data_IF_705776517034
#
_entry.id   IF_705776517034
#
_cell.length_a   1.000
_cell.length_b   1.000
_cell.length_c   1.000
_cell.angle_alpha   90.00
_cell.angle_beta   90.00
_cell.angle_gamma   90.00
#
_symmetry.space_group_name_H-M   'P 1'
#
loop_
_entity.id
_entity.type
_entity.pdbx_description
1 polymer ?
#
# COMPACT_ATOMS: atom_id res chain seq x y z
N UNK A 1 20.30 17.00 4.99
CA UNK A 1 20.27 16.02 5.95
C UNK A 1 20.60 17.12 7.54
N UNK A 2 19.84 17.02 8.18
CA UNK A 2 20.04 17.63 9.84
C UNK A 2 20.77 16.82 10.93
N UNK A 3 21.20 17.23 11.67
CA UNK A 3 21.37 16.25 12.62
C UNK A 3 20.69 15.50 13.49
N UNK A 4 19.78 16.16 13.83
CA UNK A 4 18.11 15.69 14.29
C UNK A 4 17.62 14.65 13.27
N UNK A 5 17.63 14.76 12.09
CA UNK A 5 17.09 13.87 11.29
C UNK A 5 17.80 12.30 11.20
N UNK A 6 18.79 12.97 11.27
CA UNK A 6 20.19 11.59 11.59
C UNK A 6 20.14 10.57 12.50
N UNK A 7 19.58 11.12 13.59
CA UNK A 7 19.40 11.05 15.08
C UNK A 7 18.30 10.25 15.16
N UNK A 8 17.19 10.51 14.05
CA UNK A 8 15.52 10.20 14.25
C UNK A 8 15.59 8.63 13.37
N UNK A 9 16.65 9.27 12.03
CA UNK A 9 16.90 7.80 11.35
C UNK A 9 17.40 6.73 12.02
N UNK A 10 18.22 6.97 12.81
CA UNK A 10 18.93 5.99 13.34
C UNK A 10 17.55 5.29 14.49
N UNK A 11 17.48 5.95 15.25
CA UNK A 11 15.96 5.51 16.23
C UNK A 11 15.18 4.64 15.39
N UNK A 12 14.51 5.44 14.27
CA UNK A 12 13.29 4.30 13.67
C UNK A 12 13.90 3.42 13.05
N UNK A 13 14.90 3.41 12.67
CA UNK A 13 15.72 2.23 11.69
C UNK A 13 16.00 1.03 12.82
N UNK A 14 16.73 1.56 14.39
CA UNK A 14 16.55 0.39 15.04
C UNK A 14 15.45 -0.16 15.65
N UNK A 15 14.15 0.81 15.33
CA UNK A 15 12.66 0.39 15.55
C UNK A 15 12.06 -0.75 14.47
N UNK A 16 13.28 -0.93 13.83
CA UNK A 16 12.97 -1.65 12.05
C UNK A 16 11.90 -0.76 11.16
N UNK A 17 11.81 0.50 11.32
CA UNK A 17 11.29 0.76 10.44
C UNK A 17 11.70 0.85 8.65
N UNK A 18 11.46 0.94 7.76
CA UNK A 18 11.42 0.74 6.57
C UNK A 18 11.92 2.28 5.40
N UNK A 19 12.59 2.62 5.12
CA UNK A 19 12.98 3.87 4.27
C UNK A 19 12.20 4.41 3.82
N UNK A 20 10.57 4.32 3.21
CA UNK A 20 9.46 4.80 3.03
C UNK A 20 8.90 5.30 4.34
N UNK A 21 8.61 4.84 5.80
CA UNK A 21 8.16 5.05 6.46
C UNK A 21 9.18 5.99 7.57
N UNK A 22 10.23 5.85 7.74
CA UNK A 22 11.64 6.95 7.92
C UNK A 22 11.00 8.32 6.43
N UNK A 23 11.38 8.16 5.86
CA UNK A 23 10.70 9.26 4.97
C UNK A 23 9.65 10.18 4.80
N UNK A 24 8.48 9.69 5.00
CA UNK A 24 7.58 9.99 5.32
C UNK A 24 7.71 11.13 6.49
N UNK A 25 8.03 10.26 7.65
CA UNK A 25 8.05 11.14 9.42
C UNK A 25 8.91 11.91 9.13
N UNK A 26 10.12 11.70 8.32
CA UNK A 26 11.20 13.05 8.39
C UNK A 26 11.13 14.32 6.95
N UNK A 27 9.54 13.91 6.30
CA UNK A 27 9.69 14.77 5.13
C UNK A 27 10.47 15.00 4.28
N UNK A 28 11.01 13.54 4.02
CA UNK A 28 12.28 13.49 2.92
C UNK A 28 11.90 12.42 1.93
N UNK A 29 12.46 12.47 0.14
CA UNK A 29 12.79 11.61 -0.13
C UNK A 29 13.11 9.93 0.05
N UNK A 30 12.24 9.02 -0.31
CA UNK A 30 12.69 7.54 -0.08
C UNK A 30 14.61 7.25 -0.26
N UNK A 31 15.22 8.09 -1.74
CA UNK A 31 16.33 7.55 -1.94
C UNK A 31 17.33 8.69 -1.13
N UNK A 32 16.90 9.77 -0.43
CA UNK A 32 17.69 10.45 0.49
C UNK A 32 18.20 9.52 1.78
N UNK A 33 17.22 9.14 2.39
CA UNK A 33 16.75 7.77 3.49
C UNK A 33 17.57 6.75 2.78
N UNK A 34 17.84 6.08 1.67
CA UNK A 34 18.42 5.33 1.52
C UNK A 34 19.89 5.55 1.45
N UNK A 35 20.06 6.51 0.78
CA UNK A 35 21.66 7.43 0.59
C UNK A 35 22.53 7.22 1.90
N UNK A 36 21.71 7.44 2.91
CA UNK A 36 22.00 8.28 4.36
C UNK A 36 22.36 6.52 5.03
N UNK A 37 21.35 5.80 4.77
CA UNK A 37 21.34 4.56 6.17
C UNK A 37 22.31 3.58 5.56
N UNK A 38 22.46 3.82 3.94
CA UNK A 38 23.53 2.38 3.65
C UNK A 38 24.09 3.09 3.02
N UNK A 39 24.65 4.45 2.69
CA UNK A 39 26.07 4.98 2.16
C UNK A 39 26.87 5.27 3.20
N UNK A 40 26.05 6.12 4.05
CA UNK A 40 26.72 6.81 4.74
C UNK A 40 26.72 6.25 6.45
N UNK A 41 25.43 5.35 6.89
CA UNK A 41 25.43 5.09 8.23
C UNK A 41 25.80 3.11 8.28
N UNK A 42 26.00 2.55 7.25
CA UNK A 42 26.30 0.83 7.17
C UNK A 42 24.81 0.43 7.61
N UNK A 43 23.18 1.11 8.07
CA UNK A 43 22.54 0.35 8.63
C UNK A 43 21.89 -0.51 7.45
N UNK A 44 21.15 -1.73 8.59
CA UNK A 44 20.40 -2.93 7.51
C UNK A 44 19.16 -2.24 6.95
N UNK A 45 18.73 -2.79 5.90
CA UNK A 45 17.46 -2.43 5.66
C UNK A 45 16.16 -3.27 5.87
N UNK A 46 15.43 -2.83 6.94
CA UNK A 46 14.11 -3.50 7.10
C UNK A 46 13.39 -3.41 5.83
N UNK A 47 13.63 -4.64 5.23
CA UNK A 47 12.38 -4.73 4.05
C UNK A 47 11.15 -4.79 5.07
N UNK A 48 10.74 -3.76 5.47
CA UNK A 48 8.90 -3.71 5.57
C UNK A 48 8.29 -4.54 4.39
N UNK A 49 7.70 -5.48 4.89
CA UNK A 49 6.72 -5.52 3.63
C UNK A 49 6.18 -4.52 3.20
N UNK A 50 6.43 -4.17 1.86
CA UNK A 50 5.85 -2.78 1.59
C UNK A 50 4.34 -2.83 1.96
N UNK A 51 3.58 -1.95 2.87
CA UNK A 51 2.00 -2.33 3.07
C UNK A 51 1.88 -2.43 1.75
N UNK A 52 1.64 -3.87 1.58
CA UNK A 52 0.54 -4.17 0.04
C UNK A 52 -0.21 -3.42 0.50
N UNK A 53 -0.28 -2.25 0.32
CA UNK A 53 -1.88 -1.13 0.22
C UNK A 53 -3.16 -2.45 0.36
N UNK A 54 -3.76 -2.63 0.92
CA UNK A 54 -4.45 -3.43 0.85
C UNK A 54 -5.60 -2.48 0.24
N UNK A 55 -5.74 -2.85 -1.07
CA UNK A 55 -6.42 -2.20 -1.77
C UNK A 55 -7.60 -2.08 -1.63
N UNK A 56 -8.63 -1.70 -0.91
CA UNK A 56 -9.93 -1.54 -0.39
C UNK A 56 -10.71 -1.89 -2.09
N UNK A 57 -11.86 -2.97 -2.30
CA UNK A 57 -12.71 -3.00 -3.67
C UNK A 57 -13.92 -3.02 -3.07
N UNK A 58 -14.48 -2.35 -3.87
CA UNK A 58 -15.76 -2.10 -3.89
C UNK A 58 -16.76 -2.89 -4.91
N UNK A 59 -16.97 -3.99 -4.84
CA UNK A 59 -17.88 -5.22 -5.56
C UNK A 59 -19.13 -4.65 -5.78
N UNK A 60 -19.94 -3.96 -6.92
CA UNK A 60 -21.47 -4.12 -7.32
C UNK A 60 -22.04 -5.30 -8.21
N UNK A 61 -23.63 -4.93 -7.25
CA UNK A 61 -24.30 -6.42 -8.44
C UNK A 61 -24.58 -5.93 -9.82
N UNK A 62 -25.24 -6.91 -10.43
CA UNK A 62 -25.67 -6.34 -11.57
C UNK A 62 -26.87 -5.33 -11.05
N UNK A 63 -27.49 -5.21 -10.28
CA UNK A 63 -28.54 -3.61 -9.62
C UNK A 63 -27.63 -2.66 -9.35
N UNK A 64 -26.55 -2.59 -8.96
CA UNK A 64 -25.85 -1.40 -8.69
C UNK A 64 -25.71 -1.15 -7.10
N UNK A 65 -25.91 -2.00 -5.98
CA UNK A 65 -25.92 -2.38 -4.70
C UNK A 65 -24.84 -2.65 -4.62
N UNK A 66 -23.66 -2.43 -2.97
CA UNK A 66 -22.50 -2.92 -2.76
C UNK A 66 -22.99 -4.18 -2.48
N UNK A 67 -22.41 -5.22 -3.28
CA UNK A 67 -22.14 -6.78 -3.00
C UNK A 67 -21.19 -7.02 -2.07
N UNK A 68 -20.34 -6.48 -2.44
CA UNK A 68 -18.68 -6.88 -0.81
C UNK A 68 -17.82 -5.41 -0.78
N UNK A 69 -17.36 -5.25 0.35
CA UNK A 69 -16.60 -3.85 0.46
C UNK A 69 -15.28 -4.86 1.29
N UNK A 70 -14.16 -4.23 1.02
CA UNK A 70 -12.91 -4.33 1.72
C UNK A 70 -11.80 -5.17 1.33
N UNK A 71 -10.66 -5.52 1.60
CA UNK A 71 -9.52 -6.00 0.89
C UNK A 71 -10.22 -6.98 -0.60
N UNK A 72 -9.56 -7.72 -1.19
CA UNK A 72 -10.14 -8.68 -1.97
C UNK A 72 -9.77 -9.94 -1.21
N UNK A 73 -9.58 -10.25 -0.49
CA UNK A 73 -9.77 -11.61 0.15
C UNK A 73 -10.77 -11.64 1.17
N UNK A 74 -11.62 -10.58 1.34
CA UNK A 74 -12.73 -10.50 2.49
C UNK A 74 -13.95 -10.19 1.25
N UNK A 75 -14.22 -9.46 0.14
CA UNK A 75 -15.00 -9.61 -1.03
C UNK A 75 -14.96 -11.05 -1.60
N UNK A 76 -13.62 -11.86 -1.61
CA UNK A 76 -13.87 -12.94 -2.59
C UNK A 76 -14.28 -14.01 -1.13
N UNK A 77 -14.00 -13.81 0.39
CA UNK A 77 -15.21 -14.61 1.21
C UNK A 77 -16.41 -14.32 1.13
N UNK A 78 -16.68 -12.84 1.18
CA UNK A 78 -18.36 -12.76 1.06
C UNK A 78 -18.97 -12.87 0.21
N UNK A 79 -18.42 -12.83 -1.33
CA UNK A 79 -18.89 -13.61 -2.55
C UNK A 79 -18.52 -15.03 -2.82
N UNK A 80 -18.07 -15.65 -1.66
CA UNK A 80 -17.93 -17.46 -2.41
C UNK A 80 -16.78 -17.68 -3.31
N UNK A 81 -15.92 -16.35 -3.98
CA UNK A 81 -15.17 -16.70 -5.03
C UNK A 81 -14.06 -16.55 -4.43
N UNK A 82 -12.99 -16.91 -5.65
CA UNK A 82 -11.58 -17.04 -5.57
C UNK A 82 -10.79 -15.63 -5.39
N UNK A 83 -9.65 -15.16 -4.57
CA UNK A 83 -9.60 -14.15 -4.49
C UNK A 83 -8.94 -13.50 -6.08
N UNK A 84 -8.54 -14.95 -6.61
CA UNK A 84 -8.07 -14.43 -7.84
C UNK A 84 -8.97 -13.91 -9.02
N UNK A 85 -10.37 -14.29 -8.50
CA UNK A 85 -11.68 -13.47 -9.47
C UNK A 85 -11.87 -12.39 -9.24
N UNK A 86 -11.42 -11.72 -8.28
CA UNK A 86 -11.58 -10.58 -7.64
C UNK A 86 -10.78 -9.39 -8.37
N UNK A 87 -9.84 -10.03 -8.69
CA UNK A 87 -8.40 -9.37 -9.07
C UNK A 87 -8.26 -9.48 -10.61
N UNK A 88 -9.36 -10.34 -11.50
CA UNK A 88 -9.99 -10.22 -12.55
C UNK A 88 -10.83 -9.51 -13.32
N UNK A 89 -11.68 -9.31 -12.13
CA UNK A 89 -12.96 -8.37 -12.03
C UNK A 89 -12.72 -7.37 -12.27
N UNK A 90 -11.40 -6.40 -11.59
CA UNK A 90 -10.95 -5.40 -10.95
C UNK A 90 -10.79 -4.95 -12.66
N UNK A 91 -9.62 -6.13 -12.88
CA UNK A 91 -8.92 -5.72 -14.41
C UNK A 91 -9.90 -5.20 -15.59
N UNK A 92 -10.83 -6.47 -15.51
CA UNK A 92 -11.95 -6.31 -16.54
C UNK A 92 -12.86 -4.87 -16.34
N UNK A 93 -12.97 -4.68 -15.29
CA UNK A 93 -14.05 -3.54 -15.12
C UNK A 93 -13.28 -2.26 -15.10
N UNK A 94 -11.87 -2.27 -15.01
CA UNK A 94 -11.25 -1.06 -15.39
C UNK A 94 -11.08 -1.32 -16.89
N UNK A 95 -10.92 -1.95 -17.77
CA UNK A 95 -10.61 -2.39 -18.71
C UNK A 95 -11.83 -1.84 -19.54
N UNK A 96 -13.44 -2.02 -19.20
CA UNK A 96 -14.74 -1.75 -20.27
C UNK A 96 -15.03 -0.33 -19.37
N UNK A 97 -14.88 -0.14 -18.32
CA UNK A 97 -15.38 0.90 -17.52
C UNK A 97 -16.68 1.02 -17.08
N UNK A 98 -16.89 -0.18 -16.95
CA UNK A 98 -18.69 -0.45 -16.07
C UNK A 98 -18.74 -0.70 -14.79
N UNK A 99 -18.00 -0.11 -13.87
CA UNK A 99 -17.67 0.21 -12.47
C UNK A 99 -18.06 -0.94 -11.66
N UNK A 100 -18.21 -2.25 -12.09
CA UNK A 100 -18.59 -3.44 -11.56
C UNK A 100 -17.73 -3.86 -10.58
N UNK A 101 -16.64 -3.20 -10.59
CA UNK A 101 -15.31 -3.69 -8.98
C UNK A 101 -14.75 -2.20 -9.10
N UNK A 102 -14.81 -1.95 -8.37
CA UNK A 102 -13.57 -0.02 -8.06
C UNK A 102 -12.86 -1.02 -7.03
N UNK A 103 -11.63 0.28 -7.35
CA UNK A 103 -10.34 0.03 -6.86
C UNK A 103 -10.23 1.38 -5.99
N UNK A 104 -10.78 1.27 -4.39
CA UNK A 104 -10.59 2.52 -3.80
C UNK A 104 -9.40 3.09 -3.86
N UNK A 105 -8.32 2.49 -3.56
CA UNK A 105 -6.94 3.58 -3.69
C UNK A 105 -6.86 4.33 -5.07
N UNK A 106 -7.99 4.76 -6.03
CA UNK A 106 -7.45 5.83 -6.67
C UNK A 106 -8.83 7.39 -6.52
N UNK A 107 -9.70 7.10 -5.29
CA UNK A 107 -10.17 8.05 -4.51
C UNK A 107 -9.58 8.82 -4.03
N UNK A 108 -8.22 9.32 -4.19
CA UNK A 108 -7.51 10.67 -3.81
C UNK A 108 -8.50 11.91 -3.29
N UNK A 109 -9.25 12.07 -2.41
CA UNK A 109 -9.04 13.43 -1.73
C UNK A 109 -7.73 14.28 -1.78
#
# INVERSE_FOLDING_TARGET
>A
MTTLQLRRLRARNAEGWNDRQIADELGLKVGMVYYWRRLKLGLPAHRGASPRRLRDYTVYDRHGNVAAFGTARECARTLGVKVETIYSLASRSARRRDGRVVRESDSRF
#
